data_IF_825015272192
#
_entry.id   IF_825015272192
#
_cell.length_a   1.000
_cell.length_b   1.000
_cell.length_c   1.000
_cell.angle_alpha   90.00
_cell.angle_beta   90.00
_cell.angle_gamma   90.00
#
_symmetry.space_group_name_H-M   'P 1'
#
loop_
_entity.id
_entity.type
_entity.pdbx_description
1 polymer ?
#
# COMPACT_ATOMS: atom_id res chain seq x y z
N UNK A 1 -13.75 6.97 31.71
CA UNK A 1 -12.66 7.87 32.02
C UNK A 1 -12.37 9.46 31.27
N UNK A 2 -11.79 10.37 31.67
CA UNK A 2 -11.73 11.92 31.11
C UNK A 2 -10.45 11.95 29.51
N UNK A 3 -10.76 12.38 28.84
CA UNK A 3 -9.69 13.11 28.11
C UNK A 3 -9.65 13.75 28.99
N UNK A 4 -7.63 14.08 29.01
CA UNK A 4 -6.79 15.26 29.48
C UNK A 4 -6.40 15.76 28.21
N UNK A 5 -7.23 17.46 27.96
CA UNK A 5 -6.95 18.02 27.04
C UNK A 5 -7.76 19.28 27.50
N UNK A 6 -7.27 20.39 26.94
CA UNK A 6 -7.54 21.82 27.01
C UNK A 6 -7.97 22.08 25.52
N UNK A 7 -9.28 22.32 25.16
CA UNK A 7 -9.28 22.53 24.10
C UNK A 7 -9.37 24.27 23.61
N UNK A 8 -8.83 24.93 22.69
CA UNK A 8 -8.30 26.24 22.23
C UNK A 8 -9.17 26.53 21.07
N UNK A 9 -9.95 25.68 20.23
CA UNK A 9 -10.21 25.81 18.68
C UNK A 9 -11.20 25.29 18.57
N UNK A 10 -11.16 24.57 17.25
CA UNK A 10 -12.16 23.96 16.61
C UNK A 10 -12.00 22.25 16.94
N UNK A 11 -12.44 21.71 17.33
CA UNK A 11 -12.97 20.21 17.91
C UNK A 11 -12.91 18.71 16.66
N UNK A 12 -12.60 17.91 15.96
CA UNK A 12 -12.70 17.26 15.26
C UNK A 12 -12.36 16.02 15.76
N UNK A 13 -13.19 15.21 15.58
CA UNK A 13 -12.80 13.38 16.19
C UNK A 13 -12.46 12.61 14.75
N UNK A 14 -11.69 11.68 14.48
CA UNK A 14 -11.70 10.98 13.56
C UNK A 14 -11.80 9.89 14.30
N UNK A 15 -12.89 8.76 13.66
CA UNK A 15 -13.51 7.70 14.02
C UNK A 15 -13.16 6.95 14.23
N UNK A 16 -13.44 6.18 15.87
CA UNK A 16 -12.55 5.21 16.60
C UNK A 16 -11.77 3.53 15.33
N UNK A 17 -10.89 4.22 15.06
CA UNK A 17 -10.36 2.60 14.49
C UNK A 17 -9.97 1.85 15.23
N UNK A 18 -10.75 0.76 15.02
CA UNK A 18 -10.77 -0.75 15.65
C UNK A 18 -9.38 -1.42 15.15
N UNK A 19 -8.78 -1.94 15.81
CA UNK A 19 -7.36 -2.91 15.79
C UNK A 19 -7.68 -4.20 16.90
N UNK A 20 -8.54 -5.30 16.45
CA UNK A 20 -8.96 -6.48 17.80
C UNK A 20 -9.46 -6.07 18.95
N UNK A 21 -8.96 -6.14 19.68
CA UNK A 21 -10.01 -5.38 20.92
C UNK A 21 -9.50 -4.19 21.26
N UNK A 22 -8.43 -3.63 20.58
CA UNK A 22 -8.45 -1.88 20.67
C UNK A 22 -9.23 -1.70 19.92
N UNK A 23 -9.07 0.06 20.66
CA UNK A 23 -9.99 1.28 19.56
C UNK A 23 -9.01 2.52 19.91
N UNK A 24 -8.80 2.99 18.99
CA UNK A 24 -8.11 4.62 18.97
C UNK A 24 -9.05 5.55 18.39
N UNK A 25 -9.22 6.59 19.34
CA UNK A 25 -9.96 7.70 19.21
C UNK A 25 -9.23 8.82 19.52
N UNK A 26 -9.42 9.42 18.03
CA UNK A 26 -8.52 10.68 17.75
C UNK A 26 -9.31 12.01 17.85
N UNK A 27 -9.05 12.71 18.79
CA UNK A 27 -8.99 14.18 18.71
C UNK A 27 -8.16 15.60 17.90
N UNK A 28 -8.56 15.95 17.19
CA UNK A 28 -8.14 17.12 16.16
C UNK A 28 -8.46 18.46 17.20
N UNK A 29 -7.77 19.17 18.15
CA UNK A 29 -8.14 20.88 18.04
C UNK A 29 -7.27 21.28 17.21
N UNK A 30 -7.87 22.30 16.67
CA UNK A 30 -7.03 23.17 14.99
C UNK A 30 -7.78 24.92 15.63
N UNK A 31 -6.45 25.47 15.76
CA UNK A 31 -6.56 26.69 16.51
C UNK A 31 -5.39 27.88 15.58
N UNK A 32 -5.57 28.58 16.49
CA UNK A 32 -4.51 29.92 15.34
C UNK A 32 -4.77 29.99 14.12
N UNK A 33 -5.05 31.29 13.56
CA UNK A 33 -5.30 32.31 11.96
C UNK A 33 -4.29 33.55 11.71
N UNK A 34 -2.86 33.04 11.19
CA UNK A 34 -3.41 32.07 9.51
C UNK A 34 -2.50 31.03 9.35
N UNK A 35 -1.44 31.04 10.60
CA UNK A 35 -1.00 30.01 10.21
C UNK A 35 -1.34 28.98 12.02
N UNK A 36 -2.24 27.65 11.03
CA UNK A 36 -3.11 26.65 12.06
C UNK A 36 -2.01 26.49 12.46
N UNK A 37 -2.38 25.81 14.07
CA UNK A 37 -2.16 25.10 15.12
C UNK A 37 -2.94 23.85 15.21
N UNK A 38 -2.33 22.94 15.88
CA UNK A 38 -3.00 21.20 15.90
C UNK A 38 -2.54 20.52 17.22
N UNK A 39 -3.08 20.95 18.23
CA UNK A 39 -3.36 19.96 18.97
C UNK A 39 -4.06 18.00 18.98
N UNK A 40 -3.29 17.37 19.13
CA UNK A 40 -3.99 16.48 18.93
C UNK A 40 -3.41 14.88 19.99
N UNK A 41 -4.34 14.84 20.31
CA UNK A 41 -4.92 13.95 21.39
C UNK A 41 -5.80 12.12 21.07
N UNK A 42 -4.58 11.36 21.28
CA UNK A 42 -5.29 10.23 20.86
C UNK A 42 -5.14 8.95 22.51
N UNK A 43 -6.64 8.66 22.05
CA UNK A 43 -6.92 7.59 23.63
C UNK A 43 -6.86 5.74 23.00
N UNK A 44 -6.67 5.27 23.53
CA UNK A 44 -6.28 3.76 23.62
C UNK A 44 -7.47 3.46 24.65
N UNK A 45 -8.61 2.54 23.71
CA UNK A 45 -9.81 2.62 24.63
C UNK A 45 -10.07 0.93 24.39
N UNK A 46 -9.67 0.30 25.38
CA UNK A 46 -9.88 -1.05 25.46
C UNK A 46 -10.81 -1.75 26.80
N UNK A 47 -12.09 -2.50 26.84
CA UNK A 47 -12.82 -2.74 27.34
C UNK A 47 -13.70 -2.04 28.23
N UNK A 48 -14.12 -0.67 26.82
CA UNK A 48 -15.02 0.41 27.48
C UNK A 48 -14.32 1.35 27.98
N UNK A 49 -12.55 1.26 28.54
CA UNK A 49 -11.85 1.77 29.52
C UNK A 49 -10.74 2.61 28.89
N UNK A 50 -10.43 3.76 28.94
CA UNK A 50 -9.41 4.29 28.47
C UNK A 50 -7.66 3.73 29.41
N UNK A 51 -6.96 2.71 28.68
CA UNK A 51 -5.81 2.42 28.62
C UNK A 51 -4.94 3.38 28.97
N UNK A 52 -4.38 4.18 27.82
CA UNK A 52 -3.54 5.35 27.42
C UNK A 52 -4.06 6.37 26.60
N UNK A 53 -3.28 7.17 26.96
CA UNK A 53 -3.49 8.51 25.96
C UNK A 53 -1.96 9.11 25.56
N UNK A 54 -1.94 10.13 24.80
CA UNK A 54 -0.97 10.49 23.90
C UNK A 54 -1.53 12.02 23.54
N UNK A 55 -0.56 13.13 23.77
CA UNK A 55 -0.83 14.30 22.86
C UNK A 55 0.01 14.72 21.88
N UNK A 56 0.38 14.71 21.02
CA UNK A 56 1.13 15.67 20.06
C UNK A 56 0.62 17.18 19.58
N UNK A 57 1.41 17.94 19.30
CA UNK A 57 1.43 19.71 18.83
C UNK A 57 2.06 19.41 17.29
N UNK A 58 1.02 20.13 16.48
CA UNK A 58 1.85 20.25 15.30
C UNK A 58 1.73 21.48 14.81
N UNK A 59 2.78 22.33 14.24
CA UNK A 59 2.64 23.52 13.60
C UNK A 59 2.62 23.39 12.03
N UNK A 60 1.66 24.50 11.44
CA UNK A 60 1.29 24.46 10.36
C UNK A 60 0.70 23.42 9.17
N UNK A 61 1.19 22.05 9.41
CA UNK A 61 1.01 20.97 8.82
C UNK A 61 0.54 20.10 10.02
N UNK A 62 -0.18 19.38 9.80
CA UNK A 62 -1.11 18.25 10.30
C UNK A 62 -1.30 16.86 9.40
N UNK A 63 -0.90 15.65 9.30
CA UNK A 63 -1.83 14.58 8.72
C UNK A 63 -2.24 13.39 9.65
N UNK A 64 -2.94 12.81 9.48
CA UNK A 64 -3.33 12.20 10.19
C UNK A 64 -2.65 10.98 10.58
N UNK A 65 -2.13 10.56 11.82
CA UNK A 65 -1.20 9.33 12.39
C UNK A 65 -1.77 8.10 12.08
N UNK A 66 -1.08 7.22 11.68
CA UNK A 66 -1.25 5.81 11.32
C UNK A 66 -1.74 5.20 13.30
N UNK A 67 -2.87 4.57 13.19
CA UNK A 67 -3.19 4.04 14.67
C UNK A 67 -2.90 2.68 14.99
N UNK A 68 -2.75 1.86 13.44
CA UNK A 68 -2.76 0.45 13.54
C UNK A 68 -2.18 -0.01 12.62
N UNK A 69 -1.61 -1.14 12.78
CA UNK A 69 -0.81 -2.03 11.48
C UNK A 69 -0.85 -3.30 11.91
N UNK A 70 -0.82 -4.34 10.86
CA UNK A 70 -1.12 -5.71 10.92
C UNK A 70 0.01 -6.40 10.68
N UNK A 71 0.61 -7.45 11.41
CA UNK A 71 1.51 -8.85 10.89
C UNK A 71 1.06 -9.86 10.09
N UNK A 72 1.49 -10.82 9.47
CA UNK A 72 1.22 -12.21 9.52
C UNK A 72 1.93 -12.81 10.12
N UNK A 73 1.48 -13.68 11.18
CA UNK A 73 1.93 -14.84 11.71
C UNK A 73 1.35 -16.14 10.96
N UNK A 74 2.51 -17.66 10.77
CA UNK A 74 1.74 -18.42 11.11
C UNK A 74 0.20 -19.08 11.41
N UNK A 75 0.36 -18.02 12.56
CA UNK A 75 -0.98 -18.37 13.35
C UNK A 75 -2.00 -17.79 13.43
N UNK A 76 -1.60 -16.66 12.41
CA UNK A 76 -2.95 -16.11 11.91
C UNK A 76 -2.62 -14.16 11.70
N UNK A 77 -3.34 -13.45 11.83
CA UNK A 77 -3.09 -11.89 11.63
C UNK A 77 -3.02 -11.29 12.94
N UNK A 78 -1.84 -10.73 13.52
CA UNK A 78 -1.51 -10.16 14.77
C UNK A 78 -1.63 -8.69 14.56
N UNK A 79 -2.35 -7.86 15.20
CA UNK A 79 -2.54 -7.15 14.80
C UNK A 79 -2.13 -6.02 16.25
N UNK A 80 -1.87 -4.67 15.76
CA UNK A 80 -1.18 -3.87 16.31
C UNK A 80 -1.49 -2.08 16.85
N UNK A 81 -1.68 -1.93 18.12
CA UNK A 81 -2.18 -0.14 17.99
C UNK A 81 -0.84 0.31 18.35
N UNK A 82 -1.42 1.50 17.22
CA UNK A 82 -0.24 2.73 17.01
C UNK A 82 -1.11 4.01 18.20
N UNK A 83 -0.42 4.63 19.18
CA UNK A 83 -0.06 6.15 19.59
C UNK A 83 1.33 6.86 19.43
N UNK A 84 1.05 7.76 19.05
CA UNK A 84 2.18 8.86 19.06
C UNK A 84 2.11 10.21 19.75
N UNK A 85 3.52 11.04 20.16
CA UNK A 85 3.25 12.22 20.91
C UNK A 85 3.96 12.96 20.01
N UNK A 86 4.15 12.63 18.75
CA UNK A 86 4.74 13.41 17.31
C UNK A 86 6.59 13.32 17.60
N UNK A 87 6.84 12.88 18.98
CA UNK A 87 8.26 12.60 18.86
C UNK A 87 8.66 10.90 19.17
N UNK A 88 7.43 10.41 19.92
CA UNK A 88 7.69 8.87 20.42
C UNK A 88 6.67 8.24 19.87
N UNK A 89 6.63 6.84 19.32
CA UNK A 89 5.82 5.73 19.25
C UNK A 89 5.76 4.93 19.95
N UNK A 90 4.57 4.57 20.32
CA UNK A 90 4.61 3.18 21.33
C UNK A 90 3.49 2.07 20.21
N UNK A 91 4.42 1.18 20.39
CA UNK A 91 3.55 0.27 19.63
C UNK A 91 2.68 -0.83 20.97
N UNK A 92 1.07 -1.07 20.43
CA UNK A 92 0.49 -1.94 21.46
C UNK A 92 0.21 -3.57 20.72
N UNK A 93 0.09 -4.53 21.43
CA UNK A 93 -0.03 -5.60 21.20
C UNK A 93 -1.86 -5.75 21.74
N UNK A 94 -2.36 -6.83 21.44
CA UNK A 94 -3.97 -7.29 21.21
C UNK A 94 -4.04 -7.11 22.84
N UNK A 95 -3.54 -7.05 23.81
CA UNK A 95 -3.70 -6.87 25.16
C UNK A 95 -3.43 -5.68 25.81
N UNK A 96 -3.32 -4.37 25.26
CA UNK A 96 -2.91 -3.29 25.35
C UNK A 96 -1.56 -2.73 25.99
N UNK A 97 -0.75 -3.87 26.22
CA UNK A 97 0.49 -3.50 26.44
C UNK A 97 1.57 -3.05 25.34
N UNK A 98 2.36 -2.07 26.18
CA UNK A 98 3.19 -1.75 24.81
C UNK A 98 4.40 -2.82 24.94
N UNK A 99 4.72 -3.21 23.33
CA UNK A 99 5.48 -4.03 23.21
C UNK A 99 6.77 -3.80 22.49
N UNK A 100 6.42 -2.48 21.69
CA UNK A 100 8.23 -1.46 20.78
C UNK A 100 7.76 -0.45 21.33
N UNK A 101 8.55 0.66 21.38
CA UNK A 101 9.03 2.11 21.50
C UNK A 101 9.93 2.57 20.52
N UNK A 102 9.46 3.38 20.10
CA UNK A 102 10.45 4.20 18.73
C UNK A 102 10.57 5.69 18.57
N UNK A 103 11.83 6.58 19.20
CA UNK A 103 12.65 7.38 19.41
C UNK A 103 12.89 8.12 18.39
N UNK A 104 11.62 8.97 17.52
CA UNK A 104 12.03 9.55 16.41
C UNK A 104 12.94 10.69 15.82
N UNK A 105 13.44 11.26 17.03
CA UNK A 105 14.34 12.31 16.99
C UNK A 105 15.77 11.26 16.88
N UNK A 106 15.91 10.54 17.41
CA UNK A 106 17.10 9.47 18.01
C UNK A 106 17.35 9.10 16.35
N UNK A 107 16.02 8.33 16.23
CA UNK A 107 16.38 7.27 14.59
C UNK A 107 16.70 8.57 13.93
N UNK A 108 16.00 9.54 13.53
CA UNK A 108 15.98 10.56 12.13
C UNK A 108 17.21 11.73 12.62
N UNK A 109 17.99 11.57 13.50
CA UNK A 109 18.64 12.55 13.93
C UNK A 109 18.43 13.80 13.60
N UNK A 110 17.18 14.41 14.14
CA UNK A 110 16.37 15.54 13.75
C UNK A 110 15.80 15.60 15.13
N UNK A 111 15.87 16.88 15.64
CA UNK A 111 14.99 16.84 16.78
C UNK A 111 14.51 18.11 16.07
N UNK A 112 12.88 17.32 15.89
CA UNK A 112 11.60 17.81 15.38
C UNK A 112 10.24 16.92 16.20
N UNK A 113 9.03 17.53 15.68
CA UNK A 113 7.77 16.71 15.69
C UNK A 113 7.50 16.47 14.43
N UNK A 114 7.33 14.68 14.51
CA UNK A 114 6.70 14.05 13.22
C UNK A 114 5.18 13.26 13.06
N UNK A 115 4.94 13.76 12.05
CA UNK A 115 3.83 12.89 11.47
C UNK A 115 4.12 11.48 10.83
N UNK A 116 3.42 10.45 11.73
CA UNK A 116 3.77 9.22 11.46
C UNK A 116 2.58 8.38 10.08
N UNK A 117 3.30 8.74 9.06
CA UNK A 117 2.27 8.19 8.02
C UNK A 117 1.92 6.56 8.18
N UNK A 118 2.99 5.76 8.22
CA UNK A 118 2.92 4.31 8.65
C UNK A 118 3.72 3.73 9.82
N UNK A 119 3.78 2.34 10.07
CA UNK A 119 4.52 1.68 11.15
C UNK A 119 4.23 0.35 10.53
N UNK A 120 5.50 0.23 9.96
CA UNK A 120 5.61 -1.49 9.54
C UNK A 120 6.73 -2.52 10.61
N UNK A 121 6.26 -4.00 10.35
CA UNK A 121 7.06 -4.39 11.12
C UNK A 121 8.23 -4.34 11.55
N UNK A 122 8.70 -3.89 10.84
CA UNK A 122 10.57 -3.20 10.75
C UNK A 122 11.04 -2.26 9.77
N UNK A 123 9.92 -1.50 10.02
CA UNK A 123 10.02 0.16 9.67
C UNK A 123 9.16 1.11 9.91
N UNK A 124 9.43 2.34 9.66
CA UNK A 124 8.26 3.48 9.83
C UNK A 124 8.75 4.48 8.61
N UNK A 125 7.52 5.26 8.23
CA UNK A 125 7.83 6.14 7.56
C UNK A 125 7.03 7.56 7.98
N UNK A 126 7.53 8.29 8.42
CA UNK A 126 7.57 9.51 8.99
C UNK A 126 7.87 10.66 8.64
N UNK A 127 7.17 11.82 9.29
CA UNK A 127 7.48 13.11 8.13
C UNK A 127 7.64 14.21 9.42
N UNK A 128 9.09 14.50 9.18
CA UNK A 128 9.30 15.96 10.13
C UNK A 128 8.66 16.79 9.86
N UNK A 129 8.33 17.41 10.81
CA UNK A 129 7.33 18.52 10.52
C UNK A 129 8.30 20.25 9.82
N UNK A 130 9.42 20.06 10.44
CA UNK A 130 10.02 21.78 9.66
C UNK A 130 10.59 21.23 8.18
N UNK A 131 10.58 19.87 8.13
CA UNK A 131 11.09 19.73 6.36
C UNK A 131 9.83 19.62 5.50
N UNK A 132 9.19 18.62 6.54
CA UNK A 132 7.94 18.76 5.58
C UNK A 132 8.12 16.92 4.55
N UNK A 133 9.29 16.76 4.67
CA UNK A 133 10.29 15.44 3.87
C UNK A 133 9.58 14.09 4.35
N UNK A 134 8.70 13.30 3.28
CA UNK A 134 8.64 11.98 3.88
C UNK A 134 10.38 11.20 3.76
N UNK A 135 10.27 10.51 4.99
CA UNK A 135 11.28 9.72 5.80
C UNK A 135 11.14 8.33 6.03
N UNK A 136 11.75 7.36 5.42
CA UNK A 136 11.80 5.78 6.15
C UNK A 136 12.61 5.72 6.80
N UNK A 137 12.11 5.30 7.68
CA UNK A 137 13.26 4.64 8.61
C UNK A 137 13.15 3.11 8.81
N UNK A 138 14.56 2.46 8.50
CA UNK A 138 14.64 1.42 8.92
C UNK A 138 14.78 0.74 9.68
N UNK A 139 14.04 0.26 10.13
CA UNK A 139 14.32 -0.72 12.06
C UNK A 139 15.32 -1.83 11.78
N UNK A 140 15.44 -2.57 10.65
CA UNK A 140 16.30 -3.98 10.36
C UNK A 140 18.26 -2.69 10.79
N UNK A 141 18.68 -2.09 10.11
CA UNK A 141 19.71 -1.68 10.14
C UNK A 141 19.72 0.11 10.81
N UNK A 142 18.71 0.61 10.86
CA UNK A 142 18.74 2.18 11.80
C UNK A 142 18.74 3.31 10.90
N UNK A 143 18.99 2.45 9.27
CA UNK A 143 18.99 3.69 8.19
C UNK A 143 17.83 4.76 7.90
N UNK A 144 18.16 5.64 7.97
CA UNK A 144 17.13 6.75 7.23
C UNK A 144 17.08 7.08 6.37
N UNK A 145 16.32 7.16 5.64
CA UNK A 145 16.13 7.97 4.08
C UNK A 145 15.01 8.60 3.76
N UNK A 146 15.46 9.88 3.18
CA UNK A 146 14.50 10.99 2.93
C UNK A 146 14.18 10.56 1.63
N UNK A 147 13.08 10.51 1.32
CA UNK A 147 12.36 9.51 -0.12
C UNK A 147 12.38 10.65 -0.91
N UNK A 148 12.26 11.75 -1.27
CA UNK A 148 12.17 12.81 -2.15
C UNK A 148 13.58 12.61 -3.01
N UNK A 149 14.90 12.76 -2.17
CA UNK A 149 16.22 12.71 -2.56
C UNK A 149 16.33 11.42 -3.36
N UNK A 150 15.39 10.23 -3.48
CA UNK A 150 15.84 8.92 -4.13
C UNK A 150 14.61 8.63 -5.48
N UNK A 151 13.47 9.40 -4.86
CA UNK A 151 12.50 9.47 -5.68
C UNK A 151 11.95 10.14 -6.71
N UNK A 152 12.20 11.65 -6.34
CA UNK A 152 12.12 12.72 -7.46
C UNK A 152 13.15 13.27 -8.03
N UNK A 153 13.20 13.71 -9.04
CA UNK A 153 14.23 14.29 -9.88
C UNK A 153 13.60 15.48 -10.50
N UNK A 154 14.42 16.41 -11.07
CA UNK A 154 14.66 17.77 -11.69
C UNK A 154 13.66 18.57 -11.01
N UNK A 155 12.18 19.34 -11.27
CA UNK A 155 11.78 20.51 -10.90
C UNK A 155 10.69 19.83 -9.90
N UNK A 156 10.44 18.58 -9.80
CA UNK A 156 9.97 18.27 -7.93
C UNK A 156 10.37 18.06 -7.36
N UNK A 157 12.21 17.39 -7.27
CA UNK A 157 13.16 17.61 -6.23
C UNK A 157 13.34 18.82 -6.14
N UNK A 158 13.15 19.69 -6.32
CA UNK A 158 13.51 21.33 -6.25
C UNK A 158 12.17 21.89 -5.47
N UNK A 159 10.86 21.62 -5.84
CA UNK A 159 9.66 21.50 -5.34
C UNK A 159 9.73 21.33 -3.74
N UNK A 160 10.05 19.68 -3.42
CA UNK A 160 10.24 19.53 -2.74
C UNK A 160 11.15 19.60 -1.44
N UNK A 161 12.48 20.19 -2.22
CA UNK A 161 13.11 20.75 -0.90
C UNK A 161 12.84 22.69 -0.75
N UNK A 162 12.38 22.69 -1.82
CA UNK A 162 12.67 24.30 -1.59
C UNK A 162 11.05 25.27 -1.16
N UNK A 163 9.77 24.55 -1.45
CA UNK A 163 8.40 24.83 -1.16
C UNK A 163 8.36 24.87 0.15
N UNK A 164 8.29 26.49 0.51
CA UNK A 164 7.22 26.91 1.39
C UNK A 164 5.73 27.09 1.95
N UNK A 165 4.91 26.98 0.55
CA UNK A 165 3.71 27.40 0.75
C UNK A 165 2.73 26.02 0.19
N UNK A 166 2.00 25.93 0.48
CA UNK A 166 1.24 26.39 1.97
C UNK A 166 1.67 25.84 3.27
N UNK A 167 2.97 24.84 3.01
CA UNK A 167 3.64 24.69 4.05
C UNK A 167 4.78 23.84 3.30
N UNK A 168 6.30 23.63 4.32
CA UNK A 168 7.28 22.88 3.55
C UNK A 168 6.76 21.55 2.98
N UNK A 169 7.97 20.97 2.28
CA UNK A 169 7.91 19.45 1.61
C UNK A 169 7.49 18.64 0.25
N UNK A 170 7.65 17.71 0.41
CA UNK A 170 7.06 17.29 -1.21
C UNK A 170 5.35 16.68 -0.75
N UNK A 171 4.80 16.13 -2.11
CA UNK A 171 3.28 15.34 -1.96
C UNK A 171 3.73 14.03 -2.14
N UNK A 172 4.76 13.13 -1.29
CA UNK A 172 4.66 12.06 -1.74
C UNK A 172 3.97 11.45 -0.73
N UNK A 173 3.17 10.05 -0.68
CA UNK A 173 2.16 9.10 0.23
C UNK A 173 2.59 8.07 0.06
N UNK A 174 3.18 7.66 2.00
CA UNK A 174 3.28 6.10 1.67
C UNK A 174 1.87 5.48 1.18
N UNK A 175 1.74 4.54 0.22
CA UNK A 175 1.06 3.88 -0.33
C UNK A 175 0.69 1.60 -0.51
N UNK A 176 2.15 1.55 0.46
CA UNK A 176 1.86 0.19 0.51
C UNK A 176 3.09 -0.53 1.01
N UNK A 177 3.51 -1.73 1.87
CA UNK A 177 4.21 -2.70 1.61
C UNK A 177 4.11 -3.83 0.61
N UNK A 178 5.14 -3.24 -0.33
CA UNK A 178 5.17 -4.80 -0.72
C UNK A 178 5.78 -6.26 -1.01
N UNK A 179 6.32 -6.35 0.77
CA UNK A 179 6.74 -7.21 0.63
C UNK A 179 8.30 -7.14 0.61
N UNK A 180 9.12 -7.80 1.17
CA UNK A 180 10.68 -8.39 0.59
C UNK A 180 11.11 -6.70 0.89
N UNK A 181 11.23 -6.22 1.85
CA UNK A 181 11.49 -4.49 1.77
C UNK A 181 11.33 -3.68 0.39
N UNK A 182 10.44 -3.82 -0.54
CA UNK A 182 9.71 -3.29 -1.34
C UNK A 182 8.99 -2.41 -0.58
N UNK A 183 9.12 -0.98 -0.96
CA UNK A 183 7.50 0.07 -0.41
C UNK A 183 7.16 1.00 -1.40
N UNK A 184 6.06 1.35 -1.63
CA UNK A 184 5.00 1.80 -2.60
C UNK A 184 4.76 3.37 -1.85
N UNK A 185 4.76 4.32 -2.62
CA UNK A 185 4.55 5.54 -2.69
C UNK A 185 3.68 5.96 -3.77
N UNK A 186 2.73 6.39 -3.35
CA UNK A 186 2.27 8.14 -4.44
C UNK A 186 2.74 9.06 -4.44
N UNK A 187 2.71 10.06 -5.76
CA UNK A 187 3.33 11.15 -5.71
C UNK A 187 2.37 11.28 -6.35
N UNK A 188 1.78 13.22 -6.48
CA UNK A 188 0.84 14.08 -6.65
C UNK A 188 1.88 15.46 -7.25
N UNK A 189 2.23 15.09 -8.46
CA UNK A 189 3.44 16.05 -9.60
C UNK A 189 2.82 17.47 -8.94
N UNK A 190 3.02 18.57 -8.70
CA UNK A 190 2.79 20.33 -8.35
C UNK A 190 2.67 20.57 -9.78
N UNK A 191 3.24 19.67 -10.53
CA UNK A 191 3.71 20.36 -11.91
C UNK A 191 2.67 19.83 -13.22
N UNK A 192 2.12 18.91 -12.70
CA UNK A 192 1.22 17.84 -13.40
C UNK A 192 0.17 18.61 -13.59
N UNK A 193 -0.76 18.36 -14.81
CA UNK A 193 -2.25 19.00 -14.89
C UNK A 193 -3.41 17.87 -14.80
N UNK A 194 -2.84 16.81 -14.59
CA UNK A 194 -3.73 15.71 -14.27
C UNK A 194 -3.87 15.54 -13.27
N UNK A 195 -4.74 14.91 -12.38
CA UNK A 195 -5.34 14.66 -10.86
C UNK A 195 -4.37 13.34 -10.79
N UNK A 196 -3.87 12.40 -11.20
CA UNK A 196 -3.54 11.27 -11.21
C UNK A 196 -2.25 11.31 -10.03
N UNK A 197 -1.85 10.60 -9.38
CA UNK A 197 -0.44 10.10 -8.51
C UNK A 197 0.27 9.27 -9.52
N UNK A 198 1.49 9.46 -9.62
CA UNK A 198 2.33 8.47 -9.81
C UNK A 198 3.05 7.67 -9.05
N UNK A 199 2.91 6.05 -9.48
CA UNK A 199 3.60 4.85 -8.66
C UNK A 199 4.95 4.89 -8.19
N UNK A 200 6.06 5.34 -7.28
CA UNK A 200 6.94 5.43 -7.08
C UNK A 200 7.30 4.16 -6.11
N UNK A 201 8.27 2.96 -6.27
CA UNK A 201 9.02 2.13 -5.33
C UNK A 201 10.12 2.41 -5.01
N UNK A 202 10.29 2.55 -3.60
CA UNK A 202 11.85 2.08 -3.10
C UNK A 202 12.25 0.70 -2.32
N UNK A 203 13.12 0.15 -3.07
CA UNK A 203 14.12 -1.06 -2.62
C UNK A 203 15.00 -0.61 -1.29
N UNK A 204 14.45 -1.08 0.11
CA UNK A 204 15.27 -1.11 1.23
C UNK A 204 16.51 -1.33 0.80
N UNK A 205 17.49 -1.12 1.09
CA UNK A 205 19.31 -1.79 1.59
C UNK A 205 19.33 -3.06 1.62
N UNK A 206 18.76 -3.03 3.09
CA UNK A 206 18.78 -3.65 4.18
C UNK A 206 18.07 -5.42 3.84
N UNK A 207 17.43 -5.27 3.01
CA UNK A 207 16.59 -6.46 1.89
C UNK A 207 17.16 -7.20 0.88
N UNK A 208 18.69 -6.39 0.28
CA UNK A 208 18.84 -6.53 -0.85
C UNK A 208 19.65 -8.16 -1.06
N UNK A 209 20.15 -8.88 -0.06
CA UNK A 209 20.68 -10.48 -0.20
C UNK A 209 19.05 -11.33 0.47
N UNK A 210 17.94 -10.80 0.98
CA UNK A 210 16.70 -11.62 1.26
C UNK A 210 16.22 -11.83 -0.42
N UNK A 211 16.14 -10.52 -1.29
CA UNK A 211 15.94 -10.05 -2.58
C UNK A 211 16.74 -11.27 -3.44
N UNK A 212 17.83 -11.14 -3.35
CA UNK A 212 18.62 -12.46 -4.18
C UNK A 212 18.37 -13.78 -3.76
N UNK A 213 17.84 -14.15 -2.82
CA UNK A 213 17.46 -15.34 -2.74
C UNK A 213 16.24 -15.95 -2.58
N UNK A 214 15.37 -14.24 -3.31
CA UNK A 214 14.07 -14.91 -3.70
C UNK A 214 14.21 -15.99 -4.73
N UNK A 215 13.37 -16.70 -5.21
CA UNK A 215 12.89 -17.38 -6.26
C UNK A 215 12.70 -16.39 -7.80
N UNK A 216 13.56 -16.79 -8.88
CA UNK A 216 13.71 -15.91 -10.17
C UNK A 216 12.06 -16.15 -10.48
N UNK A 217 11.46 -14.34 -10.69
CA UNK A 217 10.01 -14.55 -11.16
C UNK A 217 10.20 -15.29 -12.38
N UNK A 218 9.40 -16.01 -12.83
CA UNK A 218 8.83 -16.54 -14.02
C UNK A 218 8.76 -15.33 -15.25
N UNK A 219 8.72 -15.84 -16.32
CA UNK A 219 8.35 -14.97 -17.73
C UNK A 219 7.20 -14.91 -17.92
N UNK A 220 6.43 -14.11 -18.49
CA UNK A 220 5.17 -14.28 -18.87
C UNK A 220 5.38 -15.51 -20.13
N UNK A 221 6.23 -15.80 -20.46
CA UNK A 221 6.26 -16.93 -21.75
C UNK A 221 6.70 -18.11 -20.85
N UNK A 222 7.45 -17.88 -19.83
CA UNK A 222 7.32 -19.14 -18.81
C UNK A 222 6.06 -19.45 -17.86
N UNK A 223 5.32 -18.82 -17.52
CA UNK A 223 4.24 -19.12 -16.75
C UNK A 223 3.01 -19.66 -17.75
N UNK A 224 3.35 -18.93 -18.96
CA UNK A 224 2.68 -19.35 -20.16
C UNK A 224 2.53 -20.69 -20.48
N UNK A 225 3.95 -20.70 -21.15
CA UNK A 225 4.19 -21.99 -20.82
C UNK A 225 4.32 -23.32 -20.65
N UNK A 226 4.17 -23.59 -19.01
CA UNK A 226 3.41 -24.12 -17.89
C UNK A 226 2.35 -24.19 -17.62
N UNK A 227 1.72 -23.14 -18.49
CA UNK A 227 0.39 -22.96 -17.95
C UNK A 227 -0.71 -24.54 -18.37
N UNK A 228 -0.90 -25.20 -17.06
CA UNK A 228 -1.75 -26.74 -17.35
C UNK A 228 -2.68 -26.81 -16.04
N UNK A 229 -3.64 -27.68 -16.05
CA UNK A 229 -4.73 -28.34 -15.66
C UNK A 229 -4.11 -28.57 -14.11
N UNK A 230 -3.01 -29.10 -14.03
CA UNK A 230 -1.61 -29.77 -12.64
C UNK A 230 -0.98 -28.44 -12.02
N UNK A 231 -0.86 -27.41 -13.18
CA UNK A 231 0.11 -25.95 -12.36
C UNK A 231 -0.55 -25.07 -11.95
N UNK A 232 -1.82 -24.97 -11.99
CA UNK A 232 -2.60 -23.97 -11.67
C UNK A 232 -3.18 -24.33 -10.75
N UNK A 233 -3.08 -23.19 -8.95
CA UNK A 233 -4.09 -23.61 -8.18
C UNK A 233 -5.32 -23.02 -8.19
N UNK A 234 -5.54 -21.65 -8.77
CA UNK A 234 -6.58 -20.67 -8.58
C UNK A 234 -6.52 -19.65 -9.71
N UNK A 235 -7.95 -19.98 -10.31
CA UNK A 235 -8.59 -18.66 -11.59
C UNK A 235 -9.34 -18.08 -10.49
N UNK A 236 -8.76 -16.42 -10.08
CA UNK A 236 -9.68 -15.44 -10.11
C UNK A 236 -10.32 -14.65 -11.04
N UNK A 237 -11.54 -13.95 -10.88
CA UNK A 237 -12.35 -13.50 -11.77
C UNK A 237 -12.96 -12.61 -10.86
N UNK A 238 -12.70 -11.04 -11.82
CA UNK A 238 -13.52 -9.77 -10.52
C UNK A 238 -13.76 -8.85 -12.13
N UNK A 239 -14.84 -8.48 -11.99
CA UNK A 239 -14.79 -7.27 -12.66
C UNK A 239 -15.52 -5.91 -11.63
N UNK A 240 -14.70 -4.57 -11.54
CA UNK A 240 -14.78 -4.01 -10.44
C UNK A 240 -14.82 -4.67 -9.05
N UNK A 241 -16.39 -4.42 -8.34
CA UNK A 241 -16.37 -4.78 -7.26
C UNK A 241 -17.39 -6.13 -7.21
N UNK A 242 -17.56 -6.89 -8.43
CA UNK A 242 -18.38 -7.73 -8.79
C UNK A 242 -17.23 -8.93 -8.99
N UNK A 243 -17.00 -10.06 -7.96
CA UNK A 243 -16.14 -11.39 -7.79
C UNK A 243 -17.05 -12.55 -8.66
N UNK A 244 -16.87 -12.86 -9.47
CA UNK A 244 -17.44 -14.38 -10.19
C UNK A 244 -16.88 -15.78 -10.05
N UNK A 245 -17.51 -16.53 -9.99
CA UNK A 245 -17.31 -17.47 -9.20
C UNK A 245 -15.97 -18.36 -9.84
N UNK A 246 -14.78 -18.25 -9.06
CA UNK A 246 -13.36 -19.15 -9.57
C UNK A 246 -13.72 -20.25 -10.18
N UNK A 247 -12.20 -20.86 -10.74
CA UNK A 247 -11.89 -21.98 -11.03
C UNK A 247 -11.06 -22.60 -10.41
N UNK A 248 -11.07 -23.30 -9.45
CA UNK A 248 -10.31 -23.87 -8.58
C UNK A 248 -9.53 -25.26 -9.38
N UNK A 249 -7.91 -25.50 -9.06
CA UNK A 249 -6.76 -26.44 -9.95
C UNK A 249 -7.41 -27.64 -9.43
N UNK A 250 -8.03 -28.32 -8.08
CA UNK A 250 -8.13 -29.19 -7.53
C UNK A 250 -9.47 -29.99 -7.60
N UNK A 251 -10.17 -29.05 -8.38
CA UNK A 251 -11.63 -29.27 -8.94
C UNK A 251 -12.20 -29.27 -10.57
N UNK A 252 -12.35 -31.17 -10.35
CA UNK A 252 -12.25 -31.64 -11.63
C UNK A 252 -13.39 -31.09 -12.82
N UNK A 253 -14.32 -30.03 -12.29
CA UNK A 253 -15.02 -29.72 -13.09
C UNK A 253 -14.70 -28.19 -13.51
N UNK A 254 -14.00 -28.03 -13.23
CA UNK A 254 -13.24 -26.40 -13.57
C UNK A 254 -12.09 -26.76 -14.78
N UNK A 255 -11.27 -27.95 -15.13
CA UNK A 255 -10.77 -28.53 -15.55
C UNK A 255 -10.16 -27.25 -17.15
N UNK A 256 -11.90 -28.09 -17.65
CA UNK A 256 -11.99 -27.60 -19.27
C UNK A 256 -11.92 -25.94 -18.82
N UNK A 257 -12.50 -25.20 -17.97
CA UNK A 257 -12.26 -23.82 -17.84
C UNK A 257 -10.65 -23.67 -17.77
N UNK A 258 -9.89 -23.95 -16.95
CA UNK A 258 -8.34 -24.26 -16.43
C UNK A 258 -8.02 -23.97 -17.90
N UNK A 259 -7.91 -25.39 -19.29
CA UNK A 259 -6.91 -25.34 -20.32
C UNK A 259 -7.50 -24.08 -21.15
N UNK A 260 -8.85 -23.51 -21.14
CA UNK A 260 -9.51 -22.94 -22.04
C UNK A 260 -8.53 -21.52 -21.46
N UNK A 261 -7.88 -21.17 -20.37
CA UNK A 261 -7.56 -20.03 -19.66
C UNK A 261 -5.78 -19.84 -20.38
N UNK A 262 -5.48 -21.38 -19.97
CA UNK A 262 -3.91 -21.40 -20.02
C UNK A 262 -3.86 -21.37 -22.13
N UNK A 263 -4.79 -21.69 -22.70
CA UNK A 263 -4.21 -21.07 -24.34
C UNK A 263 -4.34 -19.75 -24.26
N UNK A 264 -5.86 -19.27 -23.45
CA UNK A 264 -5.75 -17.57 -23.46
C UNK A 264 -3.92 -17.16 -23.39
N UNK A 265 -3.31 -17.47 -21.82
CA UNK A 265 -2.18 -17.32 -21.77
C UNK A 265 -1.03 -17.60 -22.90
N UNK A 266 -0.83 -18.75 -23.58
CA UNK A 266 -0.06 -18.77 -24.69
C UNK A 266 -0.51 -18.67 -25.74
N UNK A 267 -1.76 -18.29 -26.02
CA UNK A 267 -1.70 -16.92 -27.26
C UNK A 267 -1.49 -15.82 -27.33
N UNK A 268 -1.82 -15.50 -25.98
CA UNK A 268 -1.02 -13.99 -26.12
C UNK A 268 0.43 -13.65 -25.94
N UNK A 269 0.98 -14.93 -25.36
CA UNK A 269 2.13 -14.91 -25.48
C UNK A 269 2.91 -14.98 -26.99
N UNK A 270 2.36 -15.63 -27.50
CA UNK A 270 2.59 -16.19 -29.07
C UNK A 270 2.72 -15.34 -30.19
N UNK A 271 1.35 -14.69 -30.21
CA UNK A 271 1.15 -14.04 -31.02
C UNK A 271 1.21 -12.18 -30.46
N UNK A 272 1.44 -11.83 -29.41
CA UNK A 272 1.08 -10.75 -28.54
C UNK A 272 2.13 -10.03 -28.74
N UNK A 273 2.04 -8.42 -28.61
CA UNK A 273 3.42 -7.31 -28.51
C UNK A 273 3.62 -7.05 -27.01
N UNK A 274 4.71 -6.93 -26.70
CA UNK A 274 5.40 -6.43 -25.71
C UNK A 274 5.11 -4.98 -25.36
N UNK A 275 4.32 -4.17 -24.59
CA UNK A 275 4.57 -2.95 -24.26
C UNK A 275 4.43 -2.41 -22.45
N UNK A 276 5.83 -1.53 -22.67
CA UNK A 276 5.89 -0.70 -21.27
C UNK A 276 4.88 -0.10 -20.77
N UNK A 277 3.92 -0.13 -19.82
CA UNK A 277 3.19 0.66 -19.21
C UNK A 277 3.60 1.82 -18.34
N UNK A 278 3.44 3.15 -18.22
CA UNK A 278 4.18 3.87 -17.43
C UNK A 278 2.95 2.89 -15.81
N UNK A 279 4.04 3.48 -14.59
CA UNK A 279 3.61 2.93 -13.43
C UNK A 279 2.44 4.66 -12.66
N UNK A 280 1.19 4.00 -13.47
CA UNK A 280 0.44 4.65 -12.74
C UNK A 280 -1.16 4.41 -11.36
N UNK A 281 -0.84 5.25 -10.76
CA UNK A 281 -2.51 5.01 -9.56
C UNK A 281 -3.63 5.35 -9.99
N UNK A 282 -4.32 4.45 -11.52
CA UNK A 282 -5.35 4.58 -11.66
C UNK A 282 -6.00 4.01 -10.55
N UNK A 283 -7.16 5.08 -10.06
CA UNK A 283 -8.28 5.13 -9.09
C UNK A 283 -9.31 3.67 -9.74
N UNK A 284 -8.67 2.89 -10.75
CA UNK A 284 -9.98 1.50 -10.83
C UNK A 284 -9.71 0.28 -10.68
N UNK A 285 -10.96 0.10 -10.02
CA UNK A 285 -11.11 -1.44 -9.74
C UNK A 285 -10.13 -2.46 -10.97
N UNK A 286 -9.56 -3.51 -10.47
CA UNK A 286 -9.49 -4.64 -11.39
C UNK A 286 -10.38 -4.80 -12.38
N UNK A 287 -10.30 -5.49 -13.37
CA UNK A 287 -11.13 -5.79 -14.52
C UNK A 287 -10.35 -7.02 -15.51
N UNK A 288 -10.53 -8.01 -14.61
CA UNK A 288 -10.13 -9.57 -15.41
C UNK A 288 -9.91 -10.53 -14.53
N UNK A 289 -8.62 -11.54 -14.75
CA UNK A 289 -8.45 -12.51 -14.16
C UNK A 289 -7.06 -13.15 -13.71
N UNK A 290 -6.48 -13.59 -12.10
CA UNK A 290 -5.66 -13.85 -11.95
C UNK A 290 -5.17 -15.06 -11.98
N UNK A 291 -4.47 -15.85 -12.99
CA UNK A 291 -3.94 -16.71 -12.39
C UNK A 291 -2.78 -17.26 -11.63
N UNK A 292 -3.36 -18.25 -10.37
CA UNK A 292 -1.96 -18.33 -9.39
C UNK A 292 -1.37 -20.09 -10.01
N UNK A 293 -0.68 -20.02 -9.43
CA UNK A 293 0.00 -21.08 -9.69
C UNK A 293 0.61 -21.70 -8.57
N UNK A 294 0.83 -23.32 -8.74
CA UNK A 294 1.35 -24.27 -8.04
C UNK A 294 2.68 -23.97 -6.91
N UNK A 295 3.30 -23.07 -8.00
CA UNK A 295 5.10 -22.57 -8.13
C UNK A 295 4.88 -21.22 -6.52
N UNK A 296 3.44 -20.48 -7.11
CA UNK A 296 3.20 -19.62 -6.15
C UNK A 296 3.65 -18.53 -6.42
N UNK A 297 4.03 -18.13 -7.83
CA UNK A 297 3.41 -16.83 -8.37
C UNK A 297 2.59 -16.95 -9.58
N UNK A 298 1.78 -15.90 -10.05
CA UNK A 298 0.51 -15.43 -10.17
C UNK A 298 0.95 -14.97 -11.90
N UNK A 299 -0.35 -14.86 -12.91
CA UNK A 299 -0.39 -13.50 -13.69
C UNK A 299 -1.53 -12.95 -13.90
N UNK A 300 -2.12 -12.31 -14.36
CA UNK A 300 -3.21 -11.26 -15.00
C UNK A 300 -3.72 -11.65 -16.36
N UNK A 301 -4.65 -11.95 -16.53
CA UNK A 301 -5.32 -11.23 -17.92
C UNK A 301 -5.97 -10.37 -17.91
N UNK A 302 -6.43 -8.92 -18.34
CA UNK A 302 -7.22 -8.13 -18.24
C UNK A 302 -7.84 -8.06 -19.50
N UNK A 303 -9.27 -6.56 -19.56
CA UNK A 303 -9.49 -6.20 -20.93
C UNK A 303 -8.80 -4.70 -20.77
N UNK A 304 -7.98 -4.67 -21.91
CA UNK A 304 -7.29 -3.69 -22.35
C UNK A 304 -8.30 -2.88 -23.23
N UNK A 305 -9.58 -2.97 -23.66
CA UNK A 305 -10.58 -2.10 -24.58
C UNK A 305 -10.89 -2.41 -25.52
N UNK A 306 -11.83 -2.83 -26.21
CA UNK A 306 -12.52 -3.97 -27.12
C UNK A 306 -12.13 -5.10 -27.10
N UNK A 307 -11.49 -5.09 -28.34
CA UNK A 307 -10.98 -6.79 -28.84
C UNK A 307 -9.93 -7.03 -28.12
N UNK A 308 -9.19 -6.31 -27.18
CA UNK A 308 -7.57 -6.57 -26.70
C UNK A 308 -7.92 -6.83 -25.09
N UNK A 309 -6.69 -7.90 -25.35
CA UNK A 309 -6.64 -8.73 -24.19
C UNK A 309 -5.13 -8.35 -23.56
N UNK A 310 -4.64 -8.06 -22.49
CA UNK A 310 -2.89 -7.48 -21.77
C UNK A 310 -3.17 -9.03 -20.54
N UNK A 311 -2.06 -8.97 -21.03
CA UNK A 311 -1.50 -10.04 -20.31
C UNK A 311 -0.22 -9.59 -18.76
N UNK A 312 -0.50 -8.96 -18.01
CA UNK A 312 0.56 -8.16 -16.84
C UNK A 312 0.23 -7.31 -16.09
N UNK A 313 0.39 -6.12 -15.51
CA UNK A 313 0.21 -5.17 -15.07
C UNK A 313 -0.81 -4.28 -15.45
N UNK A 314 -2.06 -4.18 -15.15
CA UNK A 314 -2.89 -2.44 -15.72
C UNK A 314 -2.08 -1.51 -15.09
N UNK A 315 -1.68 -1.27 -13.54
CA UNK A 315 -0.29 -0.71 -12.62
C UNK A 315 0.37 -0.10 -13.44
N UNK A 316 0.93 -0.66 -14.53
CA UNK A 316 2.59 -0.28 -15.22
C UNK A 316 2.95 -1.47 -15.20
N UNK A 317 4.13 -1.02 -15.92
CA UNK A 317 5.31 -1.65 -16.29
C UNK A 317 4.61 -2.95 -17.70
N UNK A 318 6.28 -4.11 -17.84
CA UNK A 318 6.12 -5.22 -18.78
C UNK A 318 4.43 -5.56 -18.84
N UNK A 319 3.90 -5.66 -20.26
CA UNK A 319 2.38 -6.42 -20.42
C UNK A 319 2.93 -6.77 -21.64
N UNK A 320 2.03 -7.47 -22.17
CA UNK A 320 1.94 -7.85 -23.15
C UNK A 320 0.41 -8.06 -23.85
N UNK A 321 -0.02 -7.59 -25.21
CA UNK A 321 -1.08 -7.36 -26.15
C UNK A 321 -1.39 -8.00 -27.23
N UNK A 322 -3.20 -8.50 -27.17
CA UNK A 322 -3.22 -9.72 -27.86
C UNK A 322 -4.80 -9.00 -28.54
N UNK A 323 -4.87 -8.22 -29.35
CA UNK A 323 -6.20 -7.96 -30.36
C UNK A 323 -7.02 -9.31 -30.65
N UNK A 324 -7.70 -9.70 -30.29
CA UNK A 324 -8.32 -11.13 -30.55
C UNK A 324 -9.75 -11.23 -30.22
N UNK A 325 -10.37 -11.00 -31.06
CA UNK A 325 -12.06 -10.99 -30.35
C UNK A 325 -12.78 -12.30 -29.90
N UNK A 326 -12.11 -13.50 -30.54
CA UNK A 326 -12.60 -14.57 -30.14
C UNK A 326 -12.17 -14.76 -28.82
N UNK A 327 -11.01 -14.78 -28.55
CA UNK A 327 -10.28 -15.11 -27.11
C UNK A 327 -10.97 -13.76 -25.88
N UNK A 328 -11.37 -12.58 -26.94
CA UNK A 328 -11.94 -11.75 -25.45
C UNK A 328 -13.48 -12.68 -25.61
N UNK A 329 -14.06 -13.01 -26.23
CA UNK A 329 -15.37 -14.03 -25.85
C UNK A 329 -14.93 -14.81 -24.95
N UNK A 330 -14.07 -15.42 -25.29
CA UNK A 330 -13.75 -16.72 -24.42
C UNK A 330 -13.51 -16.19 -23.00
N UNK A 331 -12.89 -15.55 -23.03
CA UNK A 331 -12.46 -14.63 -21.62
C UNK A 331 -13.91 -13.83 -21.09
N UNK A 332 -14.62 -13.61 -21.58
CA UNK A 332 -16.33 -13.02 -21.28
C UNK A 332 -16.84 -14.00 -20.77
N UNK A 333 -16.84 -15.13 -21.39
CA UNK A 333 -17.48 -16.70 -21.12
C UNK A 333 -17.26 -16.96 -19.42
N UNK A 334 -16.16 -16.90 -18.97
CA UNK A 334 -16.38 -16.51 -17.42
C UNK A 334 -16.76 -15.88 -16.37
N UNK A 335 -17.13 -14.96 -16.90
CA UNK A 335 -18.07 -13.82 -15.80
C UNK A 335 -19.71 -14.83 -15.31
N UNK A 336 -19.35 -15.88 -14.95
CA UNK A 336 -20.30 -16.75 -14.28
C UNK A 336 -20.56 -15.91 -13.24
N UNK A 337 -21.61 -15.84 -12.35
CA UNK A 337 -22.08 -15.27 -10.92
C UNK A 337 -21.96 -16.53 -9.98
N UNK A 338 -22.14 -16.42 -8.74
CA UNK A 338 -22.29 -17.20 -7.50
C UNK A 338 -23.81 -17.39 -7.46
N UNK A 339 -24.25 -18.56 -7.53
CA UNK A 339 -25.72 -19.17 -7.71
C UNK A 339 -25.55 -18.22 -6.13
N UNK A 340 -26.95 -17.92 -5.40
CA UNK A 340 -27.31 -16.75 -4.52
C UNK A 340 -27.96 -18.14 -3.60
#
# INVERSE_FOLDING_TARGET
GKLDAEFKGIVTTDGAVRSGKNKVLTFVDKYANPQPHYDVYELLIRNNRIVDQKHAAYDLRYEPNTSNYQVYDPKGWIEYTVLTDGKIVWVYNDEGKIVSTYDLPALTKQDDVFGVQFVGADYLVVRPGRTGLLTLVDLKDNTTTVLADKLLTGKDLAYARDNQTPYPGDTLSFAGDMGHGIVDFAYHSPFQKNTRSERLTYERPSYAEERKALPKERSFQEMAASCAVDTVSYVHIQDGDIIYKPLIGANKKDQDGIRTVCRILKKITAEGTEVTLPGTFPETFFHGMSVEFTAGDSVSIYLAGGNKLGMGNQLGGKNIFLENAGLVKEFNSFKVKPEG
#
